data_IF_979433332838
#
_entry.id   IF_979433332838
#
_cell.length_a   1.000
_cell.length_b   1.000
_cell.length_c   1.000
_cell.angle_alpha   90.00
_cell.angle_beta   90.00
_cell.angle_gamma   90.00
#
_symmetry.space_group_name_H-M   'P 1'
#
loop_
_entity.id
_entity.type
_entity.pdbx_description
1 polymer ?
#
# COMPACT_ATOMS: atom_id res chain seq x y z
N UNK A 1 -10.20 12.08 -3.71
CA UNK A 1 -9.34 13.05 -4.71
C UNK A 1 -9.76 14.25 -3.82
N UNK A 2 -10.60 15.27 -4.22
CA UNK A 2 -10.85 16.55 -4.06
C UNK A 2 -9.96 17.05 -2.87
N UNK A 3 -10.23 16.39 -1.64
CA UNK A 3 -9.36 17.44 -0.11
C UNK A 3 -7.52 17.42 -0.91
N UNK A 4 -7.46 16.05 -1.42
CA UNK A 4 -5.91 15.83 -2.07
C UNK A 4 -5.71 17.25 -3.35
N UNK A 5 -6.32 17.39 -3.98
CA UNK A 5 -6.33 18.01 -5.29
C UNK A 5 -6.39 20.19 -4.39
N UNK A 6 -6.87 19.84 -3.94
CA UNK A 6 -6.81 21.40 -2.96
C UNK A 6 -6.23 21.36 -2.13
N UNK A 7 -5.38 20.81 -1.33
CA UNK A 7 -4.66 20.71 -0.48
C UNK A 7 -3.18 21.02 -1.92
N UNK A 8 -2.84 20.15 -2.78
CA UNK A 8 -1.50 20.33 -3.52
C UNK A 8 -1.89 22.07 -4.36
N UNK A 9 -3.14 22.65 -4.40
CA UNK A 9 -3.05 23.60 -4.92
C UNK A 9 -2.93 24.92 -3.95
N UNK A 10 -3.55 24.41 -3.04
CA UNK A 10 -3.09 25.66 -1.26
C UNK A 10 -2.00 25.49 -1.71
N UNK A 11 -0.81 24.66 -1.32
CA UNK A 11 0.35 24.97 -1.03
C UNK A 11 1.39 25.02 -1.92
N UNK A 12 0.47 25.62 -3.43
CA UNK A 12 1.79 25.61 -4.90
C UNK A 12 2.39 24.08 -5.00
N UNK A 13 2.10 23.28 -4.90
CA UNK A 13 3.00 21.96 -5.33
C UNK A 13 2.71 21.68 -6.86
N UNK A 14 3.51 20.47 -7.27
CA UNK A 14 3.40 20.02 -8.36
C UNK A 14 3.49 18.51 -7.91
N UNK A 15 2.27 17.64 -8.41
CA UNK A 15 2.11 16.37 -8.06
C UNK A 15 3.07 15.40 -9.45
N UNK A 16 3.97 14.97 -8.85
CA UNK A 16 4.99 14.46 -9.82
C UNK A 16 4.64 13.02 -9.62
N UNK A 17 4.22 12.03 -9.05
CA UNK A 17 3.52 10.94 -9.07
C UNK A 17 2.17 10.43 -8.08
N UNK A 18 1.73 9.60 -8.62
CA UNK A 18 0.76 8.43 -7.66
C UNK A 18 1.52 7.20 -7.60
N UNK A 19 2.07 7.70 -6.40
CA UNK A 19 2.82 6.06 -6.24
C UNK A 19 1.84 4.96 -5.16
N UNK A 20 1.60 3.80 -5.70
CA UNK A 20 0.48 2.88 -5.23
C UNK A 20 1.39 2.02 -4.93
N UNK A 21 0.95 1.58 -3.38
CA UNK A 21 1.49 0.32 -2.55
C UNK A 21 1.04 -0.64 -3.17
N UNK A 22 -0.30 -1.38 -3.64
CA UNK A 22 -1.23 -2.06 -4.45
C UNK A 22 -2.47 -1.87 -4.96
N UNK A 23 -3.07 -2.56 -5.68
CA UNK A 23 -4.07 -2.40 -6.72
C UNK A 23 -5.49 -2.49 -6.02
N UNK A 24 -5.48 -2.88 -4.78
CA UNK A 24 -6.94 -3.10 -4.19
C UNK A 24 -7.82 -1.91 -4.38
N UNK A 25 -9.26 -2.21 -4.58
CA UNK A 25 -10.29 -1.22 -5.18
C UNK A 25 -9.70 0.63 -4.48
N UNK A 26 -9.98 0.61 -2.72
CA UNK A 26 -10.23 1.24 -1.83
C UNK A 26 -8.74 1.94 -2.09
N UNK A 27 -7.54 1.87 -2.49
CA UNK A 27 -6.29 2.52 -2.67
C UNK A 27 -6.15 2.94 -4.08
N UNK A 28 -6.54 2.32 -5.13
CA UNK A 28 -6.96 2.92 -6.36
C UNK A 28 -8.04 3.24 -6.91
N UNK A 29 -9.32 3.61 -6.46
CA UNK A 29 -10.43 4.32 -6.70
C UNK A 29 -10.34 5.68 -7.48
N UNK A 30 -9.29 6.01 -6.62
CA UNK A 30 -9.35 7.47 -6.83
C UNK A 30 -8.17 8.53 -8.38
N UNK A 31 -7.59 6.90 -8.71
CA UNK A 31 -6.43 6.88 -9.34
C UNK A 31 -6.96 7.84 -10.77
N UNK A 32 -8.12 7.34 -11.33
CA UNK A 32 -8.69 7.98 -12.70
C UNK A 32 -8.70 9.31 -12.51
N UNK A 33 -9.60 10.01 -11.34
CA UNK A 33 -9.75 11.68 -10.94
C UNK A 33 -8.79 12.27 -11.08
N UNK A 34 -7.73 11.77 -9.78
CA UNK A 34 -6.52 12.24 -9.34
C UNK A 34 -5.53 12.50 -10.98
N UNK A 35 -5.13 11.72 -11.70
CA UNK A 35 -4.61 11.72 -12.63
C UNK A 35 -5.29 12.14 -13.92
N UNK A 36 -6.56 12.77 -14.07
CA UNK A 36 -7.11 13.70 -15.02
C UNK A 36 -6.75 14.96 -14.83
N UNK A 37 -7.07 15.40 -13.03
CA UNK A 37 -6.53 16.53 -12.76
C UNK A 37 -4.77 16.87 -12.97
N UNK A 38 -4.16 16.32 -12.68
CA UNK A 38 -2.33 16.17 -12.48
C UNK A 38 -2.01 14.88 -13.75
N UNK A 39 -2.05 15.39 -15.43
CA UNK A 39 -1.61 14.26 -16.43
C UNK A 39 -0.77 14.31 -16.58
N UNK A 40 0.39 14.89 -15.51
CA UNK A 40 1.59 14.57 -15.65
C UNK A 40 2.68 13.93 -14.96
N UNK A 41 1.40 13.23 -13.77
CA UNK A 41 2.26 12.61 -12.64
C UNK A 41 2.32 11.46 -13.27
N UNK A 42 3.32 10.80 -12.80
CA UNK A 42 3.72 9.31 -12.78
C UNK A 42 2.37 8.62 -12.19
N UNK A 43 1.83 7.04 -12.75
CA UNK A 43 1.25 6.26 -12.22
C UNK A 43 2.45 4.93 -11.89
N UNK A 44 2.39 5.03 -10.56
CA UNK A 44 3.72 3.79 -10.20
C UNK A 44 2.88 2.68 -9.38
N UNK A 45 3.16 1.39 -9.83
CA UNK A 45 2.64 0.20 -9.30
C UNK A 45 3.31 -1.29 -9.23
N UNK A 46 3.68 -2.28 -8.52
CA UNK A 46 4.58 -3.28 -9.23
C UNK A 46 3.78 -4.03 -10.10
N UNK A 47 4.48 -4.36 -11.20
CA UNK A 47 4.23 -5.30 -12.40
C UNK A 47 3.18 -6.68 -11.60
N UNK A 48 3.22 -6.96 -10.57
CA UNK A 48 2.66 -8.33 -10.20
C UNK A 48 1.35 -7.80 -9.67
N UNK A 49 0.56 -6.70 -9.81
CA UNK A 49 -0.84 -6.23 -9.40
C UNK A 49 -1.51 -5.06 -10.57
N UNK A 50 -0.42 -5.46 -11.49
CA UNK A 50 -1.34 -4.93 -13.06
C UNK A 50 -2.49 -5.57 -13.41
N UNK A 51 -2.35 -6.93 -13.01
CA UNK A 51 -4.16 -7.88 -13.14
C UNK A 51 -4.75 -7.29 -12.09
N UNK A 52 -4.64 -6.91 -10.90
CA UNK A 52 -5.43 -6.49 -9.80
C UNK A 52 -5.98 -5.31 -10.45
N UNK A 53 -5.03 -3.85 -10.88
CA UNK A 53 -4.77 -2.82 -11.30
C UNK A 53 -6.00 -2.60 -12.25
N UNK A 54 -6.28 -3.63 -12.96
CA UNK A 54 -6.79 -3.23 -14.46
C UNK A 54 -8.15 -4.23 -13.89
N UNK A 55 -8.51 -5.22 -13.18
CA UNK A 55 -9.46 -5.52 -12.48
C UNK A 55 -10.45 -4.20 -11.97
N UNK A 56 -10.10 -3.29 -11.48
CA UNK A 56 -10.83 -2.33 -10.52
C UNK A 56 -12.30 -2.56 -11.00
N UNK A 57 -13.22 -2.41 -11.97
CA UNK A 57 -14.25 -2.60 -11.92
C UNK A 57 -15.39 -3.96 -11.43
N UNK A 58 -14.53 -4.89 -11.64
CA UNK A 58 -14.51 -6.06 -10.77
C UNK A 58 -14.19 -6.13 -9.75
N UNK A 59 -13.45 -5.67 -8.92
CA UNK A 59 -13.16 -5.88 -7.72
C UNK A 59 -14.36 -6.07 -6.77
N UNK A 60 -15.42 -5.23 -6.66
CA UNK A 60 -16.48 -5.24 -5.60
C UNK A 60 -16.99 -6.70 -5.61
N UNK A 61 -17.27 -7.85 -6.82
CA UNK A 61 -17.40 -8.67 -7.26
C UNK A 61 -16.72 -9.90 -6.03
N UNK A 62 -15.55 -9.43 -5.60
CA UNK A 62 -14.52 -10.20 -4.67
C UNK A 62 -15.30 -9.93 -3.04
N UNK A 63 -15.64 -9.18 -3.01
CA UNK A 63 -15.75 -8.78 -1.51
C UNK A 63 -17.31 -9.32 -1.50
N UNK A 64 -18.31 -9.89 -2.27
CA UNK A 64 -19.39 -10.28 -2.60
C UNK A 64 -20.31 -9.11 -2.99
N UNK A 65 -19.96 -8.12 -3.36
CA UNK A 65 -20.97 -6.71 -3.54
C UNK A 65 -21.14 -6.88 -4.80
N UNK A 66 -22.44 -6.96 -5.12
CA UNK A 66 -23.08 -6.61 -6.83
C UNK A 66 -23.00 -4.88 -7.18
N UNK A 67 -22.56 -5.19 -8.29
CA UNK A 67 -22.31 -4.31 -9.36
C UNK A 67 -23.51 -2.95 -9.19
N UNK A 68 -25.03 -3.54 -9.03
CA UNK A 68 -25.72 -2.74 -8.74
C UNK A 68 -25.96 -2.02 -7.31
N UNK A 69 -25.41 -2.39 -6.31
CA UNK A 69 -25.26 -1.80 -4.82
C UNK A 69 -24.28 -0.85 -5.27
N UNK A 70 -23.29 -1.16 -5.55
CA UNK A 70 -22.28 0.31 -5.72
C UNK A 70 -22.65 1.30 -6.63
N UNK A 71 -23.37 0.61 -7.80
CA UNK A 71 -25.03 2.18 -8.66
C UNK A 71 -25.30 2.91 -7.76
N UNK A 72 -25.65 2.38 -7.04
CA UNK A 72 -26.84 2.93 -6.27
C UNK A 72 -26.26 3.77 -5.34
N UNK A 73 -25.19 3.79 -4.96
CA UNK A 73 -24.40 4.41 -3.97
C UNK A 73 -23.39 5.65 -5.00
N UNK A 74 -23.85 6.00 -6.18
CA UNK A 74 -22.91 6.59 -6.76
C UNK A 74 -21.46 6.41 -7.18
N UNK A 75 -21.33 4.83 -6.84
CA UNK A 75 -19.86 4.29 -6.99
C UNK A 75 -19.65 3.89 -8.30
N UNK A 76 -19.32 4.11 -9.38
CA UNK A 76 -18.84 3.54 -10.48
C UNK A 76 -17.40 3.47 -10.47
N UNK A 77 -16.92 2.16 -10.55
CA UNK A 77 -15.34 2.12 -11.11
C UNK A 77 -15.10 2.08 -12.72
N UNK A 78 -14.52 2.72 -13.02
CA UNK A 78 -14.10 2.89 -14.36
C UNK A 78 -12.45 1.84 -14.66
N UNK A 79 -12.56 1.56 -15.65
CA UNK A 79 -11.06 0.91 -15.57
C UNK A 79 -10.16 2.20 -15.66
N UNK A 80 -8.74 2.13 -14.77
CA UNK A 80 -8.14 2.91 -14.55
C UNK A 80 -7.06 3.09 -15.49
N UNK A 81 -6.68 4.85 -15.80
CA UNK A 81 -5.93 4.66 -16.63
C UNK A 81 -4.35 4.16 -16.60
N UNK A 82 -3.79 4.16 -17.80
CA UNK A 82 -2.31 3.47 -17.67
C UNK A 82 -1.50 3.20 -16.63
N UNK A 83 -0.74 2.65 -16.23
CA UNK A 83 0.06 2.65 -15.51
C UNK A 83 1.16 3.37 -16.60
N UNK A 84 2.02 4.13 -15.83
CA UNK A 84 3.32 4.40 -16.57
C UNK A 84 4.93 4.25 -15.96
N UNK A 85 4.88 3.17 -14.79
CA UNK A 85 6.27 2.88 -14.34
C UNK A 85 5.71 2.20 -13.81
N UNK A 86 6.45 1.01 -13.17
CA UNK A 86 6.82 -0.11 -12.59
C UNK A 86 7.60 -0.13 -11.33
N UNK A 87 7.04 -0.29 -10.15
CA UNK A 87 8.33 -0.43 -8.95
C UNK A 87 9.32 -2.02 -9.16
N UNK A 88 10.43 -2.26 -8.43
CA UNK A 88 11.36 -2.69 -8.45
C UNK A 88 11.74 -2.65 -6.92
N UNK A 89 12.07 -4.25 -6.41
CA UNK A 89 12.70 -4.22 -4.82
C UNK A 89 14.15 -4.14 -4.71
N UNK A 90 14.29 -2.87 -3.95
CA UNK A 90 15.32 -2.54 -3.61
C UNK A 90 15.92 -0.60 -4.45
N UNK A 91 14.91 -0.42 -5.22
CA UNK A 91 14.84 0.72 -6.09
C UNK A 91 15.09 1.66 -5.21
N UNK A 92 15.47 3.04 -5.87
CA UNK A 92 15.68 3.97 -4.88
C UNK A 92 14.58 5.31 -5.71
N UNK A 93 13.47 5.18 -4.98
CA UNK A 93 13.00 6.55 -5.48
C UNK A 93 12.43 7.79 -4.96
N UNK A 94 12.98 8.80 -5.76
CA UNK A 94 13.25 10.03 -5.45
C UNK A 94 11.97 11.38 -5.97
N UNK A 95 11.89 11.84 -5.05
CA UNK A 95 10.78 12.83 -5.19
C UNK A 95 10.96 13.93 -4.23
N UNK A 96 10.97 15.33 -4.92
CA UNK A 96 11.67 16.48 -4.57
C UNK A 96 13.10 16.11 -3.14
N UNK A 97 13.04 16.40 -2.17
CA UNK A 97 14.45 16.38 -1.40
C UNK A 97 14.22 14.68 -0.57
N UNK A 98 13.12 13.85 -0.63
CA UNK A 98 12.91 13.25 0.37
C UNK A 98 13.23 11.89 -0.85
N UNK A 99 14.22 10.63 -0.72
CA UNK A 99 14.30 9.71 -0.89
C UNK A 99 13.95 7.96 -0.09
N UNK A 100 12.99 7.03 -1.24
CA UNK A 100 12.72 5.93 -0.62
C UNK A 100 13.14 5.11 -0.93
N UNK A 101 13.26 4.12 -0.28
CA UNK A 101 13.92 2.35 -0.58
C UNK A 101 12.56 2.15 -0.62
N UNK A 102 12.20 0.76 -2.00
CA UNK A 102 11.59 0.54 -2.04
C UNK A 102 11.66 -0.81 -1.95
N UNK A 103 10.14 -1.54 -1.17
CA UNK A 103 10.65 -3.24 -1.07
C UNK A 103 9.25 -4.18 -1.46
N UNK A 104 9.37 -4.91 -2.06
CA UNK A 104 8.33 -5.60 -2.44
C UNK A 104 7.97 -6.69 -1.63
N UNK A 105 6.71 -6.78 -0.74
CA UNK A 105 6.27 -7.35 -0.03
C UNK A 105 5.10 -8.39 -0.12
N UNK A 106 5.01 -9.30 -1.13
CA UNK A 106 4.02 -9.69 -1.27
C UNK A 106 3.14 -10.59 0.36
N UNK A 107 1.82 -11.11 -0.23
CA UNK A 107 1.21 -11.37 0.55
C UNK A 107 -0.30 -11.13 1.03
N UNK A 108 -0.44 -9.98 0.97
CA UNK A 108 -1.71 -9.37 1.01
C UNK A 108 -2.50 -8.90 -0.31
N UNK A 109 -1.74 -8.91 -1.28
CA UNK A 109 -1.50 -8.82 -2.73
C UNK A 109 0.11 -9.33 -3.43
N UNK A 110 -0.16 -10.08 -4.69
CA UNK A 110 1.06 -10.09 -5.23
C UNK A 110 2.36 -9.30 -5.18
N UNK A 111 1.64 -8.16 -5.64
CA UNK A 111 2.32 -6.70 -5.71
C UNK A 111 2.66 -6.00 -4.87
N UNK A 112 2.10 -6.17 -3.75
CA UNK A 112 2.19 -5.28 -2.72
C UNK A 112 3.61 -4.77 -2.61
N UNK A 113 3.94 -3.89 -2.45
CA UNK A 113 5.20 -2.97 -1.94
C UNK A 113 5.43 -1.88 -0.80
N UNK A 114 6.30 -1.62 -0.14
CA UNK A 114 6.46 -0.61 0.66
C UNK A 114 7.29 0.27 0.51
N UNK A 115 7.00 1.40 1.00
CA UNK A 115 8.28 2.43 0.92
C UNK A 115 8.79 3.44 2.22
N UNK A 116 10.22 3.07 2.43
CA UNK A 116 11.12 3.54 3.43
C UNK A 116 11.42 4.63 3.30
N UNK A 117 11.46 5.97 3.76
CA UNK A 117 12.00 7.19 3.92
C UNK A 117 13.00 6.69 5.07
N UNK A 118 14.11 6.54 5.12
CA UNK A 118 15.42 6.20 6.15
C UNK A 118 15.90 7.10 6.94
N UNK A 119 15.67 8.32 5.73
CA UNK A 119 16.58 9.73 6.63
C UNK A 119 15.34 9.78 7.88
N UNK A 120 14.37 10.44 7.73
CA UNK A 120 13.21 10.56 8.50
C UNK A 120 12.52 9.47 9.84
N UNK A 121 12.67 8.29 9.26
CA UNK A 121 12.63 7.05 9.93
C UNK A 121 11.31 6.36 9.95
N UNK A 122 10.28 6.76 8.43
CA UNK A 122 9.11 6.50 7.81
C UNK A 122 8.93 5.46 7.17
N UNK A 123 7.89 4.59 7.23
CA UNK A 123 7.53 3.42 6.09
C UNK A 123 6.23 3.81 5.79
N UNK A 124 6.06 3.64 4.79
CA UNK A 124 3.99 3.23 4.03
C UNK A 124 4.16 2.36 3.73
N UNK A 125 3.58 1.24 4.77
CA UNK A 125 3.29 -0.21 4.55
C UNK A 125 2.27 -0.80 3.59
N UNK A 126 1.35 0.41 3.07
CA UNK A 126 0.00 -0.04 2.43
C UNK A 126 -0.58 -1.00 3.69
N UNK A 127 -1.28 -2.25 2.69
CA UNK A 127 -2.09 -3.41 3.80
C UNK A 127 -1.36 -4.19 4.38
N UNK A 128 0.30 -4.38 4.60
CA UNK A 128 1.10 -5.04 5.03
C UNK A 128 0.69 -5.06 6.64
N UNK A 129 1.31 -4.14 7.20
CA UNK A 129 1.23 -4.32 8.91
C UNK A 129 0.18 -2.91 9.18
N UNK A 130 -0.75 -3.57 10.25
CA UNK A 130 -0.99 -1.96 11.08
C UNK A 130 -1.13 -2.26 12.58
N UNK A 131 -1.55 -1.01 13.36
CA UNK A 131 -1.65 -1.21 14.41
C UNK A 131 -2.44 -2.40 14.99
N UNK A 132 -1.75 -3.67 15.34
CA UNK A 132 -2.11 -4.26 16.28
C UNK A 132 -2.99 -5.45 15.12
N UNK A 133 -2.53 -5.48 14.00
CA UNK A 133 -2.93 -6.46 13.09
C UNK A 133 -2.11 -6.68 11.71
N UNK A 134 -2.27 -7.22 10.35
CA UNK A 134 -1.80 -7.53 9.20
C UNK A 134 -2.92 -7.26 8.39
N UNK A 135 -2.31 -6.91 7.23
CA UNK A 135 -3.61 -7.41 5.87
C UNK A 135 -3.80 -8.61 5.81
N UNK A 136 -5.07 -8.73 5.31
CA UNK A 136 -6.05 -9.58 4.75
C UNK A 136 -5.30 -10.25 3.79
N UNK A 137 -5.16 -11.91 3.69
CA UNK A 137 -4.68 -12.75 2.73
C UNK A 137 -5.52 -13.78 2.30
N UNK A 138 -6.98 -13.51 2.22
CA UNK A 138 -7.85 -14.51 1.56
C UNK A 138 -8.89 -14.26 0.30
N UNK A 139 -8.27 -12.88 -0.03
CA UNK A 139 -8.90 -12.36 -1.32
C UNK A 139 -7.85 -13.09 -2.20
N UNK A 140 -8.05 -13.14 -4.25
CA UNK A 140 -6.97 -13.14 -5.07
C UNK A 140 -5.66 -13.48 -5.17
N UNK A 141 -5.07 -13.90 -5.06
CA UNK A 141 -3.43 -13.99 -5.12
C UNK A 141 -2.58 -13.58 -3.57
N UNK A 142 -3.50 -13.50 -2.46
CA UNK A 142 -3.51 -13.36 -1.02
C UNK A 142 -2.38 -14.85 -0.54
N UNK A 143 -1.47 -14.18 0.34
CA UNK A 143 -0.77 -15.78 0.96
C UNK A 143 -0.14 -15.04 2.11
N UNK A 144 -0.71 -15.72 3.65
CA UNK A 144 -0.68 -15.50 5.10
C UNK A 144 0.70 -16.11 5.38
N UNK A 145 1.51 -16.72 4.39
CA UNK A 145 3.06 -17.20 4.84
C UNK A 145 3.88 -16.31 4.10
N UNK A 146 3.79 -15.90 2.88
CA UNK A 146 4.18 -14.91 2.21
C UNK A 146 4.37 -13.45 3.20
N UNK A 147 2.72 -12.85 3.57
CA UNK A 147 2.77 -11.55 4.32
C UNK A 147 3.92 -11.56 5.58
N UNK A 148 3.45 -12.60 6.24
CA UNK A 148 4.32 -12.86 7.61
C UNK A 148 6.18 -12.84 7.03
N UNK A 149 6.21 -13.20 5.99
CA UNK A 149 7.71 -13.80 5.26
C UNK A 149 8.07 -11.97 5.10
N UNK A 150 7.33 -11.28 4.11
CA UNK A 150 7.74 -10.24 3.97
C UNK A 150 7.70 -8.84 5.44
N UNK A 151 6.69 -9.05 5.95
CA UNK A 151 6.99 -8.27 7.21
C UNK A 151 7.99 -8.89 8.20
N UNK A 152 8.90 -10.01 8.12
CA UNK A 152 9.59 -10.45 9.12
C UNK A 152 10.73 -9.73 8.49
N UNK A 153 11.07 -10.27 7.27
CA UNK A 153 12.62 -9.99 6.37
C UNK A 153 12.54 -8.64 5.83
N UNK A 154 11.65 -8.28 5.47
CA UNK A 154 11.54 -6.98 4.62
C UNK A 154 11.32 -5.10 5.34
N UNK A 155 10.33 -5.66 6.42
CA UNK A 155 9.62 -4.31 7.33
C UNK A 155 10.54 -4.50 9.04
N UNK A 156 10.83 -5.37 9.24
CA UNK A 156 11.33 -5.69 10.79
C UNK A 156 12.26 -4.74 10.63
N UNK A 157 13.26 -5.41 9.80
CA UNK A 157 14.93 -5.61 9.45
C UNK A 157 15.04 -3.76 9.46
N UNK A 158 13.96 -2.66 9.53
CA UNK A 158 14.40 -0.68 9.23
C UNK A 158 14.45 -0.51 10.60
N UNK A 159 14.26 -1.31 11.62
CA UNK A 159 14.61 -0.94 13.11
C UNK A 159 13.38 -0.72 13.61
N UNK A 160 13.64 -0.84 15.74
CA UNK A 160 12.33 -0.31 16.10
C UNK A 160 11.66 0.86 16.01
N UNK A 161 12.07 2.19 15.95
CA UNK A 161 12.08 3.41 16.33
C UNK A 161 11.36 3.83 15.03
N UNK A 162 11.04 3.20 14.01
CA UNK A 162 10.57 3.65 12.63
C UNK A 162 9.37 3.62 12.76
N UNK A 163 8.48 4.93 12.22
CA UNK A 163 6.95 5.31 12.23
C UNK A 163 6.52 4.32 11.24
N UNK A 164 5.40 3.77 11.27
CA UNK A 164 4.67 2.91 10.06
C UNK A 164 3.58 3.56 10.16
N UNK A 165 2.94 4.24 8.89
CA UNK A 165 2.01 4.26 8.24
C UNK A 165 1.52 3.18 7.58
N UNK A 166 0.10 2.82 7.61
CA UNK A 166 -0.87 1.80 7.37
C UNK A 166 -1.56 2.83 6.30
N UNK A 167 -2.11 2.18 5.37
CA UNK A 167 -3.66 2.38 4.51
C UNK A 167 -4.72 2.37 5.13
N UNK A 168 -4.62 1.30 6.65
CA UNK A 168 -6.38 1.69 7.46
C UNK A 168 -5.38 1.82 9.17
N UNK A 169 -6.68 2.50 9.80
CA UNK A 169 -6.23 2.24 11.33
C UNK A 169 -4.94 3.92 11.61
N UNK A 170 -4.61 4.00 12.90
CA UNK A 170 -3.68 4.79 13.47
C UNK A 170 -2.26 4.57 13.30
N UNK A 171 -1.35 5.37 12.92
CA UNK A 171 -0.17 5.31 12.95
C UNK A 171 0.91 3.99 14.14
N UNK A 172 2.02 3.79 14.03
CA UNK A 172 2.32 2.34 15.06
C UNK A 172 4.28 2.41 14.47
N UNK A 173 4.54 2.08 15.48
CA UNK A 173 5.92 1.47 15.37
C UNK A 173 6.48 0.29 15.18
N UNK A 174 7.33 -0.11 14.65
CA UNK A 174 8.26 -1.34 14.07
C UNK A 174 8.47 -1.98 15.13
N UNK A 175 8.88 -1.50 16.32
CA UNK A 175 8.98 -1.88 17.53
C UNK A 175 8.09 -2.38 18.70
N UNK A 176 6.74 -1.40 18.72
CA UNK A 176 5.45 -1.45 18.80
C UNK A 176 4.86 -2.80 18.57
N UNK A 177 4.52 -2.91 17.06
CA UNK A 177 4.08 -4.06 16.22
C UNK A 177 5.30 -5.65 16.78
N UNK A 178 6.38 -5.42 16.48
CA UNK A 178 7.00 -6.53 16.77
C UNK A 178 6.75 -6.91 18.29
N UNK A 179 7.00 -6.37 19.02
CA UNK A 179 6.65 -7.01 20.89
C UNK A 179 4.77 -7.45 21.16
N UNK A 180 3.74 -6.82 20.08
CA UNK A 180 2.55 -6.90 20.82
C UNK A 180 1.80 -7.30 20.19
N UNK A 181 1.60 -7.06 18.56
CA UNK A 181 1.35 -7.54 17.57
C UNK A 181 1.03 -9.04 17.48
N UNK A 182 -0.30 -9.51 17.27
CA UNK A 182 -0.39 -11.08 17.57
C UNK A 182 0.26 -11.95 16.40
N UNK A 183 -0.23 -11.12 15.74
CA UNK A 183 0.25 -12.09 14.27
C UNK A 183 1.58 -11.99 13.98
N UNK A 184 2.61 -11.29 14.76
CA UNK A 184 4.23 -11.03 14.32
C UNK A 184 4.82 -11.71 15.82
N UNK A 185 3.99 -12.26 16.97
CA UNK A 185 4.53 -13.51 17.80
C UNK A 185 4.46 -14.36 17.40
N UNK A 186 4.12 -15.27 16.30
CA UNK A 186 3.70 -16.10 15.98
C UNK A 186 4.70 -17.27 14.81
N UNK A 187 5.71 -15.60 14.59
CA UNK A 187 6.59 -16.09 13.68
C UNK A 187 7.83 -16.42 14.12
N UNK A 188 8.60 -17.69 13.20
CA UNK A 188 9.12 -18.60 14.09
C UNK A 188 11.05 -17.57 14.24
N UNK A 189 11.66 -17.71 15.25
CA UNK A 189 12.77 -16.56 15.09
C UNK A 189 12.43 -15.53 15.69
N UNK A 190 11.10 -15.09 15.90
CA UNK A 190 10.63 -13.74 16.64
C UNK A 190 11.54 -13.89 18.39
N UNK A 191 12.65 -13.29 19.17
CA UNK A 191 12.94 -13.59 19.96
C UNK A 191 11.50 -13.73 20.87
N UNK A 192 10.73 -12.68 20.60
CA UNK A 192 9.48 -12.67 21.87
C UNK A 192 8.37 -14.00 21.52
N UNK A 193 8.58 -14.32 20.74
CA UNK A 193 7.48 -15.47 20.25
C UNK A 193 7.36 -17.02 21.88
N UNK A 194 8.54 -16.55 22.55
CA UNK A 194 8.00 -17.30 24.06
C UNK A 194 7.80 -16.45 25.47
N UNK A 195 7.29 -15.26 24.84
CA UNK A 195 6.81 -14.35 26.36
C UNK A 195 5.03 -14.41 25.92
#
# INVERSE_FOLDING_TARGET
VKSIHRFIKSQNLNLQAIALTHGHLDHIGGVSELSHLHPEAEIIIHEDDEPLYHSLPEQPLFLGIPRTAFASLGLEFTPPPPITRYWHDGELYTVGELTFTVRHCPGHTPGHVVLCEENHRKIFVGDCLFAGSIGRTDLPGGSMEKLLDSINNKIIPFGDDVVVYSGHGPETTIGHERRYNPFLRQIPGNPLAKL
#
